data_IF_162769140782
#
_entry.id   IF_162769140782
#
_cell.length_a   1.000
_cell.length_b   1.000
_cell.length_c   1.000
_cell.angle_alpha   90.00
_cell.angle_beta   90.00
_cell.angle_gamma   90.00
#
_symmetry.space_group_name_H-M   'P 1'
#
loop_
_entity.id
_entity.type
_entity.pdbx_description
1 polymer ?
#
# COMPACT_ATOMS: atom_id res chain seq x y z
N UNK A 1 -16.24 -34.39 -11.11
CA UNK A 1 -15.46 -32.62 -10.95
C UNK A 1 -14.99 -32.60 -9.53
N UNK A 2 -13.60 -32.32 -9.40
CA UNK A 2 -13.41 -32.05 -8.33
C UNK A 2 -12.95 -30.95 -7.96
N UNK A 3 -13.68 -30.52 -6.65
CA UNK A 3 -13.61 -28.79 -6.49
C UNK A 3 -12.00 -28.27 -6.26
N UNK A 4 -11.96 -26.90 -6.48
CA UNK A 4 -10.86 -25.65 -6.91
C UNK A 4 -10.11 -26.37 -5.42
N UNK A 5 -11.15 -26.19 -4.00
CA UNK A 5 -10.06 -26.59 -2.76
C UNK A 5 -9.87 -28.08 -2.20
N UNK A 6 -10.59 -29.12 -2.95
CA UNK A 6 -9.66 -30.07 -3.12
C UNK A 6 -8.56 -30.27 -3.39
N UNK A 7 -8.57 -29.48 -4.54
CA UNK A 7 -7.02 -29.38 -5.43
C UNK A 7 -6.04 -28.36 -4.62
N UNK A 8 -6.31 -27.33 -4.12
CA UNK A 8 -5.70 -26.63 -3.50
C UNK A 8 -5.01 -27.22 -2.24
N UNK A 9 -5.88 -28.16 -1.77
CA UNK A 9 -5.51 -29.04 -0.23
C UNK A 9 -4.35 -30.17 -0.61
N UNK A 10 -4.52 -30.67 -2.08
CA UNK A 10 -3.66 -31.74 -2.33
C UNK A 10 -2.28 -31.30 -2.30
N UNK A 11 -2.09 -29.43 -3.55
CA UNK A 11 -0.93 -29.15 -3.78
C UNK A 11 -0.53 -28.67 -2.32
N UNK A 12 -0.93 -28.68 -1.31
CA UNK A 12 -0.26 -27.43 0.12
C UNK A 12 0.39 -29.27 0.48
N UNK A 13 -0.77 -30.19 1.00
CA UNK A 13 -0.25 -31.38 1.33
C UNK A 13 1.51 -32.11 0.43
N UNK A 14 1.77 -31.42 -0.20
CA UNK A 14 2.66 -32.05 -0.96
C UNK A 14 3.89 -30.73 -0.95
N UNK A 15 3.80 -29.74 -0.69
CA UNK A 15 5.02 -28.80 -0.14
C UNK A 15 5.94 -28.75 0.87
N UNK A 16 6.88 -28.49 0.88
CA UNK A 16 7.95 -28.36 1.52
C UNK A 16 7.70 -27.09 2.65
N UNK A 17 8.44 -27.07 3.71
CA UNK A 17 8.67 -26.54 4.55
C UNK A 17 9.00 -24.50 3.83
N UNK A 18 9.50 -24.73 3.32
CA UNK A 18 10.10 -23.14 2.31
C UNK A 18 9.12 -22.92 1.57
N UNK A 19 8.52 -23.74 0.90
CA UNK A 19 6.84 -23.12 0.35
C UNK A 19 5.93 -23.39 0.94
N UNK A 20 5.29 -23.89 1.87
CA UNK A 20 4.53 -23.68 3.20
C UNK A 20 5.16 -21.75 3.43
N UNK A 21 6.08 -21.88 4.29
CA UNK A 21 6.35 -20.43 4.53
C UNK A 21 6.30 -19.16 3.71
N UNK A 22 6.69 -19.44 2.28
CA UNK A 22 6.38 -18.64 1.38
C UNK A 22 4.37 -18.21 1.03
N UNK A 23 3.70 -19.58 0.88
CA UNK A 23 2.49 -19.90 1.27
C UNK A 23 1.68 -18.68 2.23
N UNK A 24 2.24 -18.98 3.71
CA UNK A 24 1.75 -18.30 4.75
C UNK A 24 2.18 -16.91 4.73
N UNK A 25 3.10 -16.43 4.36
CA UNK A 25 3.52 -15.21 4.22
C UNK A 25 2.83 -14.45 3.12
N UNK A 26 2.33 -14.85 2.15
CA UNK A 26 1.59 -14.25 0.87
C UNK A 26 -0.17 -14.13 1.46
N UNK A 27 -0.50 -15.48 2.35
CA UNK A 27 -1.82 -15.49 2.45
C UNK A 27 -1.96 -14.39 3.76
N UNK A 28 -0.68 -13.97 4.43
CA UNK A 28 -0.54 -12.77 5.34
C UNK A 28 -0.52 -11.25 5.26
N UNK A 29 -0.26 -11.02 3.97
CA UNK A 29 -0.35 -9.77 3.02
C UNK A 29 -1.64 -10.15 2.43
N UNK A 30 -2.25 -11.01 1.86
CA UNK A 30 -3.39 -10.98 1.20
C UNK A 30 -4.37 -9.92 2.28
N UNK A 31 -4.62 -10.98 3.73
CA UNK A 31 -4.96 -10.15 4.84
C UNK A 31 -4.80 -9.07 5.40
N UNK A 32 -3.66 -8.53 5.37
CA UNK A 32 -3.61 -7.21 5.67
C UNK A 32 -3.92 -6.26 5.19
N UNK A 33 -3.71 -6.56 3.41
CA UNK A 33 -4.21 -6.08 2.31
C UNK A 33 -5.54 -5.52 2.06
N UNK A 34 -6.00 -6.79 2.48
CA UNK A 34 -8.08 -6.43 2.70
C UNK A 34 -8.31 -5.78 3.91
N UNK A 35 -7.67 -6.07 5.26
CA UNK A 35 -7.72 -4.95 6.17
C UNK A 35 -7.93 -3.16 5.90
N UNK A 36 -6.71 -3.33 5.11
CA UNK A 36 -5.87 -2.02 4.84
C UNK A 36 -7.31 -1.40 3.61
N UNK A 37 -7.86 -2.02 2.80
CA UNK A 37 -9.03 -1.58 1.73
C UNK A 37 -10.32 -1.57 2.25
N UNK A 38 -10.71 -2.28 3.70
CA UNK A 38 -11.98 -2.06 4.47
C UNK A 38 -11.37 -0.46 5.37
N UNK A 39 -10.14 -0.15 5.29
CA UNK A 39 -9.39 1.30 6.21
C UNK A 39 -9.25 2.06 5.19
N UNK A 40 -10.26 2.42 3.87
CA UNK A 40 -9.81 2.97 3.01
C UNK A 40 -9.88 4.79 4.04
N UNK A 41 -8.76 5.12 4.20
CA UNK A 41 -8.87 6.57 4.36
C UNK A 41 -9.74 7.19 4.14
N UNK A 42 -10.60 7.93 5.53
CA UNK A 42 -11.54 8.76 5.09
C UNK A 42 -10.72 10.13 3.88
N UNK A 43 -11.90 10.26 3.26
CA UNK A 43 -11.64 11.53 1.75
C UNK A 43 -10.90 12.38 2.72
N UNK A 44 -9.69 12.56 2.72
CA UNK A 44 -8.72 13.85 3.82
C UNK A 44 -9.90 15.00 3.52
N UNK A 45 -10.06 15.43 4.86
CA UNK A 45 -10.53 17.07 4.98
C UNK A 45 -9.52 17.86 4.46
N UNK A 46 -9.79 19.04 4.27
CA UNK A 46 -8.87 19.83 3.69
C UNK A 46 -7.86 21.08 5.08
N UNK A 47 -8.25 20.46 5.86
CA UNK A 47 -7.52 20.73 7.05
C UNK A 47 -7.04 19.87 7.63
N UNK A 48 -6.70 18.51 7.71
CA UNK A 48 -6.02 17.52 7.79
C UNK A 48 -5.08 17.58 6.85
N UNK A 49 -4.86 18.06 5.26
CA UNK A 49 -4.82 18.40 4.07
C UNK A 49 -3.29 19.67 4.69
N UNK A 50 -4.14 20.38 4.89
CA UNK A 50 -3.56 21.88 5.47
C UNK A 50 -2.63 21.51 6.66
N UNK A 51 -2.75 20.77 7.61
CA UNK A 51 -1.75 20.45 9.29
C UNK A 51 -0.45 19.61 8.59
N UNK A 52 -1.12 18.73 8.12
CA UNK A 52 0.16 17.56 6.92
C UNK A 52 0.86 18.68 5.95
N UNK A 53 0.91 19.56 5.62
CA UNK A 53 1.90 20.43 4.78
C UNK A 53 1.96 21.63 5.15
N UNK A 54 1.44 22.08 6.22
CA UNK A 54 1.90 23.20 7.00
C UNK A 54 3.32 23.29 7.62
N UNK A 55 3.79 21.82 7.50
CA UNK A 55 5.24 22.63 8.28
C UNK A 55 6.48 22.16 6.65
N UNK A 56 5.87 22.38 5.46
CA UNK A 56 6.74 22.53 4.47
C UNK A 56 7.33 24.39 4.71
N UNK A 57 8.24 24.07 4.55
CA UNK A 57 9.51 25.10 4.12
C UNK A 57 8.81 26.00 3.08
N UNK A 58 8.79 25.79 1.94
CA UNK A 58 8.45 26.04 0.47
C UNK A 58 7.60 25.29 -0.05
N UNK A 59 6.62 25.73 -0.90
CA UNK A 59 5.92 25.39 -1.41
C UNK A 59 6.56 25.20 -3.11
N UNK A 60 6.59 24.36 -3.82
CA UNK A 60 6.66 23.93 -5.48
C UNK A 60 6.60 25.14 -6.16
N UNK A 61 5.28 26.02 -5.84
CA UNK A 61 5.41 27.10 -6.97
C UNK A 61 6.27 28.41 -6.15
N UNK A 62 6.86 28.57 -4.94
CA UNK A 62 7.84 29.40 -4.88
C UNK A 62 9.19 28.67 -4.94
N UNK A 63 9.34 27.48 -4.91
CA UNK A 63 10.57 27.13 -5.77
C UNK A 63 10.33 27.19 -7.30
N UNK A 64 9.63 26.92 -7.85
CA UNK A 64 9.61 27.17 -9.36
C UNK A 64 9.69 29.21 -9.75
N UNK A 65 9.20 29.33 -8.92
CA UNK A 65 9.05 31.59 -8.69
C UNK A 65 10.69 31.55 -8.79
N UNK A 66 11.18 31.07 -7.98
CA UNK A 66 12.40 31.43 -7.69
C UNK A 66 13.62 31.45 -8.47
N UNK A 67 13.67 29.63 -8.95
CA UNK A 67 14.27 29.81 -10.32
C UNK A 67 14.22 30.59 -11.96
N UNK A 68 12.93 31.04 -12.33
CA UNK A 68 12.63 31.65 -12.64
C UNK A 68 13.16 33.09 -12.81
N UNK A 69 13.34 33.68 -11.34
CA UNK A 69 13.64 34.86 -11.19
C UNK A 69 15.27 34.78 -11.27
N UNK A 70 15.75 33.79 -11.14
CA UNK A 70 17.16 33.90 -10.94
C UNK A 70 17.88 33.47 -12.14
N UNK A 71 17.05 33.11 -13.13
CA UNK A 71 17.61 33.31 -14.86
C UNK A 71 17.22 34.36 -15.58
N UNK A 72 16.89 35.09 -14.72
CA UNK A 72 16.87 36.90 -15.75
C UNK A 72 17.93 37.85 -15.23
#
# INVERSE_FOLDING_TARGET
MEGIRERIHREIDGMDIQELLLLYNQIKLIKSMKRRAGERKGRWSLDEIHELTSSSKSSWAEAVISEREEGR
#
